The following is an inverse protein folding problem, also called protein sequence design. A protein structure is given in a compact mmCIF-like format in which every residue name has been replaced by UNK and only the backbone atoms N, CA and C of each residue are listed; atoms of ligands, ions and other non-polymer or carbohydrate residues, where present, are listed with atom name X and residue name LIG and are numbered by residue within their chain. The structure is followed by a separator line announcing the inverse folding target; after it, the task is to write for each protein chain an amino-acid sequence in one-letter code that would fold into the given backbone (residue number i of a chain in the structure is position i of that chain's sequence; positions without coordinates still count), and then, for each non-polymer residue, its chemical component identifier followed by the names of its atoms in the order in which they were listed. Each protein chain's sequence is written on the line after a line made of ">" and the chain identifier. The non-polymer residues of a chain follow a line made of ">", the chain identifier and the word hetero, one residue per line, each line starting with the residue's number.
data_IF_530664911742
#
_entry.id   IF_530664911742
#
_cell.length_a   1.000
_cell.length_b   1.000
_cell.length_c   1.000
_cell.angle_alpha   90.00
_cell.angle_beta   90.00
_cell.angle_gamma   90.00
#
_symmetry.space_group_name_H-M   'P 1'
#
loop_
_entity.id
_entity.type
_entity.pdbx_description
1 polymer ?
#
# COMPACT_ATOMS: atom_id res chain seq x y z
N UNK A 1 40.34 -3.61 55.64
CA UNK A 1 39.11 -3.42 54.68
C UNK A 1 38.98 -2.46 53.73
N UNK A 2 39.51 -2.08 53.04
CA UNK A 2 38.64 -0.67 52.30
C UNK A 2 37.63 -1.00 51.54
N UNK A 3 36.60 -0.42 51.85
CA UNK A 3 35.27 -1.12 50.87
C UNK A 3 35.71 -0.31 49.20
N UNK A 4 35.40 -1.00 48.47
CA UNK A 4 35.42 -0.54 46.95
C UNK A 4 34.38 0.49 46.71
N UNK A 5 33.45 0.44 47.52
CA UNK A 5 32.13 0.39 47.01
C UNK A 5 31.10 1.69 46.70
N UNK A 6 32.02 2.77 46.36
CA UNK A 6 31.73 4.34 46.18
C UNK A 6 32.71 5.07 45.12
N UNK A 7 32.68 4.38 44.22
CA UNK A 7 33.17 4.92 42.90
C UNK A 7 32.11 5.54 42.02
N UNK A 8 31.90 6.60 41.62
CA UNK A 8 30.30 7.25 41.13
C UNK A 8 30.91 7.15 39.55
N UNK A 9 31.60 6.67 39.03
CA UNK A 9 32.22 6.10 37.98
C UNK A 9 31.51 4.64 37.55
N UNK A 10 31.68 4.20 38.31
CA UNK A 10 31.26 2.64 38.49
C UNK A 10 29.30 2.58 38.69
N UNK A 11 28.95 3.21 39.05
CA UNK A 11 27.44 3.72 39.10
C UNK A 11 27.42 4.18 37.87
N UNK A 12 27.60 4.95 37.70
CA UNK A 12 27.37 5.71 35.86
C UNK A 12 27.47 4.97 34.75
N UNK A 13 28.24 3.74 34.95
CA UNK A 13 28.42 2.83 33.99
C UNK A 13 27.36 1.82 33.95
N UNK A 14 26.86 1.65 35.33
CA UNK A 14 25.66 0.43 35.61
C UNK A 14 24.09 1.19 35.00
N UNK A 15 24.92 2.52 35.59
CA UNK A 15 23.03 2.65 35.36
C UNK A 15 23.13 2.96 33.35
N UNK A 16 24.15 3.41 32.65
CA UNK A 16 24.63 3.06 31.03
C UNK A 16 23.65 1.86 30.66
N UNK A 17 23.97 1.12 31.63
CA UNK A 17 24.32 -0.78 31.11
C UNK A 17 23.02 -0.89 31.45
N UNK A 18 22.13 -0.14 32.61
CA UNK A 18 20.32 -0.40 32.69
C UNK A 18 19.81 -0.37 31.82
N UNK A 19 20.42 1.48 31.23
CA UNK A 19 19.02 1.85 30.29
C UNK A 19 19.63 1.29 28.98
N UNK A 20 20.66 0.32 28.60
CA UNK A 20 20.26 -0.34 27.30
C UNK A 20 19.45 -1.11 27.08
N UNK A 21 17.86 -0.63 27.22
CA UNK A 21 16.98 -1.13 26.91
C UNK A 21 16.53 -1.09 25.54
N UNK A 22 16.57 -3.12 25.33
CA UNK A 22 16.35 -3.78 23.78
C UNK A 22 15.21 -2.99 23.15
N UNK A 23 14.99 -1.90 22.63
CA UNK A 23 13.91 -1.76 21.96
C UNK A 23 13.80 -2.75 20.67
N UNK A 24 13.02 -3.85 21.59
CA UNK A 24 12.13 -4.75 20.10
C UNK A 24 10.79 -3.77 19.43
N UNK A 25 11.51 -3.44 18.40
CA UNK A 25 10.32 -2.72 17.95
C UNK A 25 8.96 -3.87 17.91
N UNK A 26 7.88 -4.32 18.08
CA UNK A 26 7.14 -4.83 17.56
C UNK A 26 6.15 -4.69 16.46
N UNK A 27 6.57 -4.99 15.63
CA UNK A 27 6.78 -4.98 14.20
C UNK A 27 5.51 -6.38 14.67
N UNK A 28 4.33 -6.13 14.50
CA UNK A 28 3.03 -7.43 14.04
C UNK A 28 3.72 -8.24 12.97
N UNK A 29 4.16 -9.36 12.83
CA UNK A 29 4.70 -10.58 12.13
C UNK A 29 3.79 -11.10 11.74
N UNK A 30 2.42 -10.62 11.65
CA UNK A 30 1.12 -11.10 10.92
C UNK A 30 1.58 -11.14 9.59
N UNK A 31 0.88 -12.66 8.50
CA UNK A 31 1.21 -12.69 7.52
C UNK A 31 0.09 -11.95 6.85
N UNK A 32 0.39 -10.49 6.00
CA UNK A 32 -0.49 -9.73 5.06
C UNK A 32 -2.20 -10.42 4.42
N UNK A 33 -1.58 -11.82 4.32
CA UNK A 33 -2.44 -12.11 3.39
C UNK A 33 -3.18 -13.40 4.12
N UNK A 34 -3.24 -13.26 5.48
CA UNK A 34 -3.94 -14.37 6.35
C UNK A 34 -5.69 -14.37 5.96
N UNK A 35 -5.92 -15.26 5.63
CA UNK A 35 -7.32 -15.29 5.49
C UNK A 35 -7.75 -14.90 4.13
N UNK A 36 -6.25 -14.76 3.21
CA UNK A 36 -6.92 -14.27 1.58
C UNK A 36 -6.50 -15.54 0.81
N UNK A 37 -7.85 -16.20 -0.47
CA UNK A 37 -6.95 -17.26 -1.38
C UNK A 37 -6.61 -16.21 -2.30
N UNK A 38 -5.43 -16.51 -3.04
CA UNK A 38 -4.56 -15.93 -3.92
C UNK A 38 -5.69 -16.19 -5.13
N UNK A 39 -5.78 -15.28 -6.16
CA UNK A 39 -6.49 -15.45 -7.55
C UNK A 39 -6.01 -14.94 -8.64
N UNK A 40 -6.03 -15.43 -9.59
CA UNK A 40 -5.01 -15.28 -10.94
C UNK A 40 -6.01 -14.74 -11.43
N UNK A 41 -5.39 -13.29 -11.97
CA UNK A 41 -5.92 -12.72 -12.85
C UNK A 41 -5.26 -12.66 -14.36
N UNK A 42 -6.09 -12.92 -15.33
CA UNK A 42 -5.33 -12.49 -16.71
C UNK A 42 -5.74 -11.48 -17.15
N UNK A 43 -4.66 -11.23 -18.46
CA UNK A 43 -5.09 -9.75 -19.28
C UNK A 43 -6.46 -9.34 -19.30
N UNK A 44 -7.32 -10.77 -19.44
CA UNK A 44 -8.79 -9.59 -20.09
C UNK A 44 -9.36 -9.37 -18.70
N UNK A 45 -9.05 -9.90 -17.46
CA UNK A 45 -9.67 -9.38 -16.27
C UNK A 45 -9.47 -7.41 -16.12
N UNK A 46 -8.54 -7.28 -16.77
CA UNK A 46 -8.02 -5.71 -16.56
C UNK A 46 -9.44 -4.98 -17.04
N UNK A 47 -10.35 -4.41 -17.14
CA UNK A 47 -10.75 -3.64 -17.94
C UNK A 47 -10.73 -1.78 -17.42
N UNK A 48 -10.06 -1.89 -18.42
CA UNK A 48 -10.29 -0.21 -18.49
C UNK A 48 -10.73 0.88 -18.15
N UNK A 49 -10.99 1.45 -17.46
CA UNK A 49 -12.01 2.57 -17.38
C UNK A 49 -11.63 4.39 -17.93
N UNK A 50 -11.66 4.50 -19.36
CA UNK A 50 -11.10 6.37 -19.40
C UNK A 50 -12.26 7.11 -19.64
N UNK A 51 -11.73 8.29 -19.64
CA UNK A 51 -12.79 9.53 -20.69
C UNK A 51 -13.96 9.17 -21.63
N UNK A 52 -15.32 9.08 -21.58
CA UNK A 52 -15.62 8.45 -22.88
C UNK A 52 -15.27 9.03 -23.85
N UNK A 53 -14.88 10.43 -24.56
CA UNK A 53 -14.23 11.31 -25.12
C UNK A 53 -12.93 11.04 -25.90
N UNK A 54 -11.97 10.47 -25.60
CA UNK A 54 -10.87 10.52 -25.98
C UNK A 54 -10.28 8.77 -25.72
N UNK A 55 -9.43 8.91 -26.50
CA UNK A 55 -8.58 7.49 -27.15
C UNK A 55 -7.77 6.77 -25.60
N UNK A 56 -8.61 5.28 -25.23
CA UNK A 56 -7.87 4.75 -24.04
C UNK A 56 -6.34 5.07 -23.71
N UNK A 57 -5.49 5.01 -25.48
CA UNK A 57 -4.62 4.73 -25.40
C UNK A 57 -3.68 6.82 -24.94
N UNK A 58 -4.35 7.65 -24.87
CA UNK A 58 -3.80 8.87 -23.93
C UNK A 58 -3.70 8.77 -22.60
N UNK A 59 -4.51 8.05 -21.97
CA UNK A 59 -4.79 8.47 -20.71
C UNK A 59 -4.41 6.72 -20.03
N UNK A 60 -4.30 5.78 -20.47
CA UNK A 60 -4.05 4.58 -19.86
C UNK A 60 -2.44 3.81 -20.86
N UNK A 61 -1.68 3.57 -20.14
CA UNK A 61 -0.55 2.80 -20.69
C UNK A 61 -0.35 1.12 -19.58
N UNK A 62 0.17 0.31 -20.50
CA UNK A 62 0.61 -0.84 -19.87
C UNK A 62 1.89 -1.44 -20.43
N UNK A 63 2.74 -1.38 -19.59
CA UNK A 63 4.35 -1.78 -20.09
C UNK A 63 4.88 -2.59 -19.16
N UNK A 64 5.69 -3.75 -19.42
CA UNK A 64 6.04 -4.78 -18.80
C UNK A 64 5.91 -4.54 -16.91
N UNK A 65 4.77 -4.99 -16.95
CA UNK A 65 3.95 -5.00 -15.84
C UNK A 65 3.04 -3.89 -14.94
N UNK A 66 3.70 -2.94 -15.35
CA UNK A 66 3.34 -1.09 -15.25
C UNK A 66 2.26 -0.77 -15.90
N UNK A 67 1.40 -0.28 -15.12
CA UNK A 67 0.10 0.50 -15.58
C UNK A 67 0.20 1.91 -15.08
N UNK A 68 0.02 2.84 -16.24
CA UNK A 68 0.05 4.26 -15.92
C UNK A 68 -1.37 4.75 -16.53
N UNK A 69 -1.55 5.78 -15.34
CA UNK A 69 -3.03 6.33 -15.71
C UNK A 69 -2.52 7.63 -15.83
N UNK A 70 -3.69 8.61 -16.62
CA UNK A 70 -3.34 10.08 -16.30
C UNK A 70 -4.31 10.59 -16.52
N UNK A 71 -4.84 10.96 -15.69
CA UNK A 71 -6.08 12.00 -15.50
C UNK A 71 -5.90 13.63 -15.51
N UNK A 72 -6.73 14.15 -16.47
CA UNK A 72 -6.05 15.53 -17.00
C UNK A 72 -7.82 16.34 -16.54
N UNK A 73 -6.94 17.75 -15.81
CA UNK A 73 -8.31 18.58 -15.38
C UNK A 73 -9.56 18.67 -16.23
N UNK A 74 -9.60 18.41 -17.95
CA UNK A 74 -10.52 19.09 -19.13
C UNK A 74 -11.01 17.59 -19.11
N UNK A 75 -10.65 16.68 -18.71
CA UNK A 75 -10.78 15.17 -19.08
C UNK A 75 -12.95 14.86 -18.79
N UNK A 76 -13.25 14.50 -19.17
CA UNK A 76 -14.96 13.90 -18.90
C UNK A 76 -14.73 13.06 -17.94
N UNK A 77 -16.34 12.08 -17.62
CA UNK A 77 -16.73 11.01 -16.90
C UNK A 77 -16.17 10.15 -18.04
N UNK A 78 -16.15 8.77 -17.42
CA UNK A 78 -16.37 7.33 -17.88
C UNK A 78 -17.07 7.51 -18.80
N UNK A 79 -18.48 7.60 -18.14
CA UNK A 79 -19.80 7.79 -19.01
C UNK A 79 -20.76 8.84 -18.91
N UNK A 80 -21.73 9.23 -20.26
CA UNK A 80 -22.56 10.40 -20.25
C UNK A 80 -23.88 10.10 -19.29
N UNK A 81 -24.06 9.30 -18.54
CA UNK A 81 -25.02 8.63 -17.82
C UNK A 81 -25.03 8.78 -16.55
N UNK A 82 -23.71 8.89 -15.99
CA UNK A 82 -23.47 9.38 -14.60
C UNK A 82 -22.30 10.73 -14.69
N UNK A 83 -23.00 11.38 -12.76
CA UNK A 83 -22.22 12.88 -13.13
C UNK A 83 -20.92 12.51 -11.70
N UNK A 84 -19.88 11.53 -11.96
CA UNK A 84 -18.55 11.42 -11.51
C UNK A 84 -17.47 12.18 -12.62
N UNK A 85 -16.67 12.49 -11.29
CA UNK A 85 -15.29 13.45 -11.92
C UNK A 85 -14.93 12.54 -12.82
N UNK A 86 -13.64 12.98 -13.79
CA UNK A 86 -12.83 12.17 -14.74
C UNK A 86 -11.72 11.17 -14.02
N UNK A 87 -11.61 10.22 -14.63
CA UNK A 87 -10.80 8.75 -13.95
C UNK A 87 -10.35 8.64 -15.27
N UNK A 88 -9.39 7.56 -14.90
CA UNK A 88 -8.62 6.65 -15.36
C UNK A 88 -8.17 5.81 -14.82
N UNK A 89 -9.06 4.65 -14.84
CA UNK A 89 -8.81 3.28 -13.69
C UNK A 89 -8.74 2.24 -14.56
N UNK A 90 -8.98 0.96 -13.53
CA UNK A 90 -9.14 -0.26 -13.93
C UNK A 90 -9.99 -1.09 -13.11
N UNK A 91 -10.74 -1.56 -13.81
CA UNK A 91 -11.89 -2.66 -12.96
C UNK A 91 -11.55 -4.10 -13.29
N UNK A 92 -11.34 -5.27 -12.03
CA UNK A 92 -11.22 -6.08 -12.56
C UNK A 92 -12.92 -6.85 -12.25
N UNK A 93 -13.15 -7.49 -13.66
CA UNK A 93 -13.78 -8.24 -14.80
C UNK A 93 -14.31 -9.43 -13.93
N UNK A 94 -15.27 -10.08 -13.90
CA UNK A 94 -14.95 -11.54 -13.01
C UNK A 94 -14.91 -11.47 -12.02
N UNK A 95 -14.74 -10.76 -11.02
CA UNK A 95 -14.24 -11.03 -9.93
C UNK A 95 -14.76 -9.33 -8.78
N UNK A 96 -16.27 -9.32 -9.24
CA UNK A 96 -16.72 -7.81 -8.84
C UNK A 96 -17.10 -8.71 -7.44
N UNK A 97 -16.65 -7.73 -6.43
CA UNK A 97 -17.29 -8.00 -4.86
C UNK A 97 -19.04 -8.46 -4.59
N UNK A 98 -19.39 -9.35 -4.79
CA UNK A 98 -21.21 -9.51 -4.76
C UNK A 98 -21.87 -9.55 -2.68
N UNK A 99 -20.62 -9.99 -1.78
CA UNK A 99 -20.44 -10.10 -0.79
C UNK A 99 -19.26 -9.70 0.47
N UNK A 100 -19.47 -10.13 1.85
CA UNK A 100 -18.43 -10.32 2.03
C UNK A 100 -18.59 -9.27 3.37
N UNK A 101 -17.35 -9.25 4.20
CA UNK A 101 -17.91 -8.22 5.83
C UNK A 101 -18.04 -6.90 5.57
#
# INVERSE_FOLDING_TARGET
>A
MASLTSSPWLHLLLLLMAMGGTFTAAGGSGNPTAGFQKVHLADGDFQVQSPYNVPESQRFQYRDGVRTFWVHRNDKPFNTATHTNPRSEVRLRGHDYSSGV
#
